data_IF_730084755661
#
_entry.id   IF_730084755661
#
_cell.length_a   1.000
_cell.length_b   1.000
_cell.length_c   1.000
_cell.angle_alpha   90.00
_cell.angle_beta   90.00
_cell.angle_gamma   90.00
#
_symmetry.space_group_name_H-M   'P 1'
#
loop_
_entity.id
_entity.type
_entity.pdbx_description
1 polymer ?
#
# COMPACT_ATOMS: atom_id res chain seq x y z
N UNK A 1 71.10 17.61 4.77
CA UNK A 1 69.72 17.74 5.55
C UNK A 1 68.87 18.47 4.38
N UNK A 2 67.98 17.22 2.95
CA UNK A 2 66.88 17.16 2.49
C UNK A 2 65.36 17.10 3.48
N UNK A 3 64.53 18.11 3.71
CA UNK A 3 63.60 18.02 4.40
C UNK A 3 62.49 17.45 3.36
N UNK A 4 61.36 16.35 4.31
CA UNK A 4 60.34 15.99 4.42
C UNK A 4 59.21 16.71 4.18
N UNK A 5 59.10 17.64 2.58
CA UNK A 5 57.80 17.89 1.90
C UNK A 5 56.71 17.28 1.07
N UNK A 6 57.28 15.58 1.22
CA UNK A 6 55.79 15.23 0.23
C UNK A 6 54.68 14.91 0.85
N UNK A 7 54.95 14.81 2.08
CA UNK A 7 53.23 13.87 2.89
C UNK A 7 52.46 14.47 2.57
N UNK A 8 52.27 15.87 3.43
CA UNK A 8 50.90 17.12 3.35
C UNK A 8 50.18 17.05 1.63
N UNK A 9 50.53 17.29 0.98
CA UNK A 9 50.37 17.23 -0.36
C UNK A 9 49.43 15.84 -0.93
N UNK A 10 49.85 14.87 -0.83
CA UNK A 10 49.36 13.70 -1.42
C UNK A 10 47.58 13.64 -0.50
N UNK A 11 47.81 13.56 0.91
CA UNK A 11 46.59 13.09 1.44
C UNK A 11 45.54 14.56 0.97
N UNK A 12 46.00 15.37 1.40
CA UNK A 12 44.70 16.60 0.79
C UNK A 12 44.56 16.37 -0.87
N UNK A 13 44.92 15.38 -1.60
CA UNK A 13 44.40 14.97 -2.98
C UNK A 13 43.38 14.04 -2.63
N UNK A 14 43.32 13.43 -2.04
CA UNK A 14 42.76 12.05 -1.60
C UNK A 14 41.09 12.01 -1.19
N UNK A 15 41.51 12.96 0.20
CA UNK A 15 40.29 13.33 0.92
C UNK A 15 39.69 14.21 -0.15
N UNK A 16 40.14 14.81 -0.73
CA UNK A 16 39.26 15.52 -2.36
C UNK A 16 38.92 14.22 -3.09
N UNK A 17 39.05 13.56 -3.57
CA UNK A 17 38.52 12.10 -4.38
C UNK A 17 37.66 11.63 -3.62
N UNK A 18 37.93 11.52 -2.64
CA UNK A 18 36.56 10.99 -0.86
C UNK A 18 35.50 11.62 -1.28
N UNK A 19 35.64 13.02 -1.31
CA UNK A 19 34.20 13.65 -0.82
C UNK A 19 33.82 14.14 -2.63
N UNK A 20 34.40 13.78 -3.73
CA UNK A 20 33.74 13.80 -4.92
C UNK A 20 32.85 12.65 -5.05
N UNK A 21 33.40 11.37 -4.40
CA UNK A 21 32.95 10.05 -4.78
C UNK A 21 31.16 10.04 -3.59
N UNK A 22 31.87 10.49 -2.68
CA UNK A 22 30.66 10.50 -1.55
C UNK A 22 29.75 11.51 -2.30
N UNK A 23 29.42 12.35 -2.93
CA UNK A 23 29.08 13.40 -3.74
C UNK A 23 28.29 12.56 -4.89
N UNK A 24 28.88 11.64 -5.15
CA UNK A 24 28.24 11.27 -6.40
C UNK A 24 26.94 10.10 -5.25
N UNK A 25 27.74 9.47 -4.31
CA UNK A 25 26.85 8.14 -4.05
C UNK A 25 25.98 8.38 -3.07
N UNK A 26 26.11 9.86 -1.91
CA UNK A 26 25.20 10.10 -1.84
C UNK A 26 23.81 10.67 -2.34
N UNK A 27 23.35 10.91 -3.42
CA UNK A 27 21.88 11.05 -3.82
C UNK A 27 21.60 10.01 -4.24
N UNK A 28 22.10 9.10 -4.94
CA UNK A 28 21.72 7.39 -5.26
C UNK A 28 21.37 6.53 -3.49
N UNK A 29 22.03 6.94 -2.44
CA UNK A 29 21.80 6.26 -1.09
C UNK A 29 20.49 6.65 -0.85
N UNK A 30 19.90 8.00 -0.61
CA UNK A 30 18.95 9.15 -0.67
C UNK A 30 17.86 8.19 -1.16
N UNK A 31 17.73 8.33 -2.51
CA UNK A 31 16.79 7.39 -3.32
C UNK A 31 16.59 5.82 -3.10
N UNK A 32 17.50 5.59 -2.21
CA UNK A 32 17.02 3.92 -1.96
C UNK A 32 16.65 4.16 -0.74
N UNK A 33 16.82 5.01 0.34
CA UNK A 33 16.17 5.33 1.23
C UNK A 33 14.79 6.10 0.67
N UNK A 34 14.90 6.72 0.59
CA UNK A 34 13.25 7.28 0.05
C UNK A 34 12.38 6.43 -0.53
N UNK A 35 13.12 5.31 -1.48
CA UNK A 35 12.03 3.83 -1.97
C UNK A 35 11.78 2.93 -1.38
N UNK A 36 12.66 3.08 -0.15
CA UNK A 36 12.23 2.14 1.07
C UNK A 36 11.28 2.38 1.85
N UNK A 37 11.20 3.70 2.55
CA UNK A 37 10.27 4.33 3.04
C UNK A 37 8.49 4.77 2.48
N UNK A 38 8.95 4.98 1.33
CA UNK A 38 7.82 4.92 0.41
C UNK A 38 7.12 3.36 0.27
N UNK A 39 7.59 2.56 -0.25
CA UNK A 39 7.41 0.66 -0.24
C UNK A 39 6.99 0.51 1.24
N UNK A 40 7.47 1.44 2.27
CA UNK A 40 6.15 0.67 3.81
C UNK A 40 5.48 1.42 4.30
N UNK A 41 5.25 2.96 3.74
CA UNK A 41 3.76 2.98 3.36
C UNK A 41 2.43 2.67 2.74
N UNK A 42 3.05 2.27 1.03
CA UNK A 42 2.53 1.29 0.59
C UNK A 42 2.08 0.35 0.96
N UNK A 43 2.91 -0.52 1.69
CA UNK A 43 2.45 -1.82 2.20
C UNK A 43 1.53 -1.88 3.97
N UNK A 44 1.76 -0.32 4.25
CA UNK A 44 0.53 -0.11 5.16
C UNK A 44 -0.54 0.14 4.73
N UNK A 45 -0.67 0.55 3.60
CA UNK A 45 -2.12 1.01 3.42
C UNK A 45 -2.38 -0.12 2.45
N UNK A 46 -1.51 -1.22 1.97
CA UNK A 46 -2.36 -2.22 1.12
C UNK A 46 -2.64 -3.11 2.55
N UNK A 47 -1.89 -3.63 3.61
CA UNK A 47 -2.78 -4.22 4.70
C UNK A 47 -4.46 -3.49 5.27
N UNK A 48 -4.09 -2.44 5.64
CA UNK A 48 -5.36 -1.51 5.74
C UNK A 48 -6.64 -1.83 5.26
N UNK A 49 -6.06 -1.36 3.47
CA UNK A 49 -7.87 -2.19 2.68
C UNK A 49 -7.94 -3.45 2.86
N UNK A 50 -7.24 -4.24 2.90
CA UNK A 50 -6.91 -5.75 3.16
C UNK A 50 -7.64 -6.23 4.54
N UNK A 51 -7.42 -5.63 5.83
CA UNK A 51 -8.09 -5.61 6.87
C UNK A 51 -9.73 -5.67 6.44
N UNK A 52 -9.93 -3.79 6.29
CA UNK A 52 -11.01 -3.14 6.21
C UNK A 52 -11.74 -4.51 5.15
N UNK A 53 -11.49 -5.01 4.12
CA UNK A 53 -12.04 -6.04 2.77
C UNK A 53 -12.86 -7.36 3.64
N UNK A 54 -11.63 -7.77 5.07
CA UNK A 54 -12.10 -8.58 5.66
C UNK A 54 -13.13 -8.28 6.28
N UNK A 55 -13.13 -7.51 7.27
CA UNK A 55 -13.91 -6.87 8.31
C UNK A 55 -15.44 -6.84 7.80
N UNK A 56 -15.51 -5.97 6.21
CA UNK A 56 -16.55 -6.10 5.74
C UNK A 56 -16.94 -7.26 5.27
N UNK A 57 -16.75 -8.31 4.74
CA UNK A 57 -17.03 -9.72 3.78
C UNK A 57 -17.65 -10.45 5.52
N UNK A 58 -16.61 -10.14 6.17
CA UNK A 58 -17.39 -10.76 7.55
C UNK A 58 -19.11 -10.07 8.18
N UNK A 59 -19.31 -8.60 7.98
CA UNK A 59 -20.59 -8.34 8.01
C UNK A 59 -21.14 -8.59 7.15
N UNK A 60 -20.83 -8.60 5.93
CA UNK A 60 -21.68 -8.92 4.78
C UNK A 60 -22.31 -10.57 4.77
N UNK A 61 -21.43 -11.19 5.53
CA UNK A 61 -21.76 -12.29 5.70
C UNK A 61 -22.90 -12.60 6.19
N UNK A 62 -23.33 -11.94 7.52
CA UNK A 62 -24.60 -12.27 8.09
C UNK A 62 -25.96 -11.30 7.72
N UNK A 63 -27.05 -11.84 8.19
CA UNK A 63 -28.39 -11.62 7.34
C UNK A 63 -28.61 -10.78 8.04
N UNK A 64 -28.39 -10.32 8.88
CA UNK A 64 -28.96 -8.76 9.59
C UNK A 64 -28.68 -7.70 8.62
N UNK A 65 -26.95 -7.34 7.67
CA UNK A 65 -26.44 -5.94 8.04
C UNK A 65 -26.81 -5.69 6.31
N UNK A 66 -27.31 -4.57 6.44
CA UNK A 66 -27.49 -3.95 4.70
C UNK A 66 -25.80 -3.46 4.38
N UNK A 67 -26.26 -3.11 2.80
CA UNK A 67 -25.06 -2.80 1.82
C UNK A 67 -24.18 -1.63 2.40
N UNK A 68 -25.03 -0.63 2.97
CA UNK A 68 -24.87 0.44 3.08
C UNK A 68 -24.03 0.45 4.54
N UNK A 69 -24.86 -0.45 5.88
CA UNK A 69 -24.15 -0.50 7.37
C UNK A 69 -22.74 -1.13 6.94
N UNK A 70 -22.46 -2.55 5.90
CA UNK A 70 -20.70 -3.11 5.28
C UNK A 70 -20.48 -2.08 4.90
N UNK A 71 -20.43 -1.00 3.87
CA UNK A 71 -20.15 0.06 3.54
C UNK A 71 -19.50 1.62 4.28
N UNK A 72 -20.42 1.72 5.57
CA UNK A 72 -20.19 2.34 6.32
C UNK A 72 -19.47 2.06 7.42
N UNK A 73 -19.07 0.71 7.98
CA UNK A 73 -18.43 0.07 8.66
C UNK A 73 -17.12 -0.09 7.94
N UNK A 74 -16.79 -0.52 6.64
CA UNK A 74 -15.67 -0.44 6.16
C UNK A 74 -14.76 0.97 6.46
N UNK A 75 -15.53 2.04 5.65
CA UNK A 75 -15.16 3.68 5.52
C UNK A 75 -14.45 3.86 6.92
N UNK A 76 -15.62 3.60 7.76
CA UNK A 76 -14.98 4.27 9.79
C UNK A 76 -13.94 3.70 10.13
N UNK A 77 -13.26 1.80 9.44
CA UNK A 77 -12.31 1.24 9.42
C UNK A 77 -10.66 1.78 8.96
N UNK A 78 -11.07 2.15 7.87
CA UNK A 78 -10.03 3.05 7.05
C UNK A 78 -10.07 4.44 7.69
N UNK A 79 -10.90 5.29 7.75
CA UNK A 79 -10.92 6.58 8.68
C UNK A 79 -9.89 6.55 9.81
N UNK A 80 -10.35 5.54 10.51
CA UNK A 80 -9.61 5.20 12.11
C UNK A 80 -8.43 5.32 11.70
N UNK A 81 -7.90 4.20 10.55
CA UNK A 81 -6.57 4.19 10.31
C UNK A 81 -5.85 5.38 8.96
N UNK A 82 -6.68 6.39 8.87
CA UNK A 82 -6.00 7.49 8.60
C UNK A 82 -6.11 7.37 7.03
N UNK A 83 -6.58 6.81 6.42
CA UNK A 83 -6.97 6.42 5.20
C UNK A 83 -8.60 7.04 4.83
N UNK A 84 -8.66 8.29 4.06
CA UNK A 84 -9.65 8.69 4.01
C UNK A 84 -10.09 9.00 2.31
N UNK A 85 -11.52 9.28 1.91
CA UNK A 85 -11.10 9.26 0.32
C UNK A 85 -10.92 8.80 -0.56
N UNK A 86 -11.11 7.19 -0.72
CA UNK A 86 -10.94 6.24 -1.82
C UNK A 86 -12.91 6.33 -1.84
N UNK A 87 -12.54 5.55 -2.79
CA UNK A 87 -13.94 5.07 -3.79
C UNK A 87 -14.73 3.77 -3.07
N UNK A 88 -16.15 4.25 -3.20
CA UNK A 88 -16.94 3.41 -2.44
C UNK A 88 -16.64 2.56 -2.11
N UNK A 89 -16.82 0.86 -1.60
CA UNK A 89 -16.33 -0.43 -1.26
C UNK A 89 -17.65 -1.20 -1.89
N UNK A 90 -17.12 -2.07 -3.05
CA UNK A 90 -17.79 -2.58 -3.43
C UNK A 90 -18.52 -4.19 -2.45
N UNK A 91 -19.70 -4.22 -2.17
CA UNK A 91 -20.14 -5.09 -1.50
C UNK A 91 -21.31 -5.96 -2.20
N UNK A 92 -21.14 -7.25 -2.43
CA UNK A 92 -21.83 -7.86 -2.98
C UNK A 92 -22.46 -9.44 -2.32
N UNK A 93 -23.96 -9.04 -1.11
CA UNK A 93 -23.96 -10.76 -0.16
C UNK A 93 -24.90 -11.46 -1.08
N UNK A 94 -25.22 -11.38 -2.37
CA UNK A 94 -25.54 -12.66 -2.75
C UNK A 94 -25.08 -13.49 -3.95
N UNK A 95 -23.33 -13.17 -3.69
CA UNK A 95 -22.81 -13.65 -4.32
C UNK A 95 -22.55 -15.11 -4.45
N UNK A 96 -22.16 -16.30 -5.58
CA UNK A 96 -22.25 -17.63 -5.47
C UNK A 96 -21.10 -18.19 -6.37
N UNK A 97 -20.37 -18.91 -5.54
CA UNK A 97 -19.37 -19.70 -5.60
C UNK A 97 -19.32 -21.34 -6.07
N UNK A 98 -18.93 -22.07 -7.23
CA UNK A 98 -19.00 -23.27 -7.40
C UNK A 98 -17.72 -23.75 -7.22
N UNK A 99 -17.78 -24.61 -6.05
CA UNK A 99 -16.76 -25.54 -5.70
C UNK A 99 -15.93 -26.72 -6.68
N UNK A 100 -14.93 -26.99 -6.83
CA UNK A 100 -14.20 -28.40 -7.08
C UNK A 100 -14.99 -29.37 -7.32
N UNK A 101 -16.22 -29.54 -6.16
CA UNK A 101 -16.73 -30.63 -6.21
C UNK A 101 -18.21 -30.41 -6.73
N UNK A 102 -18.33 -29.20 -7.87
CA UNK A 102 -19.22 -29.28 -8.32
C UNK A 102 -20.71 -28.67 -7.64
N UNK A 103 -20.75 -28.18 -6.40
CA UNK A 103 -21.67 -27.33 -5.13
C UNK A 103 -21.04 -26.38 -5.50
N UNK A 104 -22.80 -25.60 -5.36
CA UNK A 104 -22.53 -24.30 -5.25
C UNK A 104 -22.66 -23.46 -4.01
N UNK A 105 -21.39 -22.08 -3.74
CA UNK A 105 -22.13 -22.40 -2.29
C UNK A 105 -22.65 -20.46 -2.38
N UNK A 106 -23.30 -19.87 -1.64
CA UNK A 106 -23.65 -18.61 -1.32
C UNK A 106 -22.29 -17.98 -0.53
N UNK A 107 -21.99 -16.63 -1.32
CA UNK A 107 -20.84 -16.24 -0.59
C UNK A 107 -21.45 -14.51 -0.55
N UNK A 108 -20.61 -13.88 0.43
CA UNK A 108 -20.45 -12.38 0.56
C UNK A 108 -18.95 -12.07 -0.04
N UNK A 109 -18.81 -11.27 -0.95
CA UNK A 109 -17.83 -10.62 -1.73
C UNK A 109 -17.75 -8.79 -1.59
N UNK A 110 -16.30 -8.73 -0.80
CA UNK A 110 -16.39 -6.83 -0.59
C UNK A 110 -15.29 -7.04 -1.35
N UNK A 111 -15.05 -5.88 -2.07
CA UNK A 111 -13.38 -5.40 -2.45
C UNK A 111 -13.51 -3.46 -2.22
N UNK A 112 -12.19 -3.53 -2.13
CA UNK A 112 -12.04 -2.17 -1.37
C UNK A 112 -10.86 -1.44 -2.64
N UNK A 113 -10.89 -0.18 -2.55
CA UNK A 113 -10.29 0.44 -3.81
C UNK A 113 -9.59 1.53 -2.72
N UNK A 114 -8.30 2.07 -2.68
CA UNK A 114 -7.72 3.18 -2.37
C UNK A 114 -6.52 3.69 -3.49
N UNK A 115 -6.47 4.46 -3.46
CA UNK A 115 -5.68 5.57 -4.28
C UNK A 115 -4.37 5.86 -3.58
N UNK A 116 -3.28 4.98 -3.93
CA UNK A 116 -2.09 5.47 -2.94
C UNK A 116 -0.88 5.83 -3.46
N UNK A 117 -0.46 7.21 -3.67
CA UNK A 117 0.45 7.93 -3.76
C UNK A 117 1.98 7.34 -3.20
N UNK A 118 3.32 7.65 -4.11
CA UNK A 118 4.38 7.69 -3.89
C UNK A 118 4.65 9.50 -2.69
N UNK A 119 5.04 9.24 -1.80
CA UNK A 119 5.57 10.82 -0.80
C UNK A 119 6.21 11.51 -1.18
N UNK A 120 7.33 10.36 -1.47
CA UNK A 120 8.97 10.84 -1.53
C UNK A 120 9.62 10.50 -3.00
N UNK A 121 9.29 9.63 -3.49
CA UNK A 121 9.76 9.06 -4.79
C UNK A 121 9.18 10.32 -5.96
N UNK A 122 7.49 10.15 -5.66
CA UNK A 122 6.90 10.80 -6.62
C UNK A 122 7.44 12.47 -7.46
N UNK A 123 7.83 13.59 -6.27
CA UNK A 123 8.10 14.52 -6.91
C UNK A 123 9.67 14.10 -6.96
N UNK A 124 10.63 13.38 -6.59
CA UNK A 124 12.08 13.18 -7.41
C UNK A 124 11.95 12.36 -8.24
N UNK A 125 11.05 11.96 -9.28
CA UNK A 125 10.70 11.27 -10.29
C UNK A 125 10.04 12.43 -11.57
N UNK A 126 9.42 13.32 -11.13
CA UNK A 126 9.38 14.63 -11.29
C UNK A 126 10.34 15.66 -11.69
N UNK A 127 11.48 15.49 -11.20
CA UNK A 127 12.39 16.75 -11.11
C UNK A 127 13.25 15.78 -12.46
N UNK A 128 13.30 14.61 -12.58
CA UNK A 128 14.01 13.83 -14.03
C UNK A 128 13.00 13.69 -15.28
N UNK A 129 11.92 14.37 -15.06
CA UNK A 129 10.78 14.58 -16.34
C UNK A 129 10.14 12.79 -16.53
N UNK A 130 9.95 12.32 -15.23
CA UNK A 130 9.13 10.97 -15.60
C UNK A 130 7.70 11.48 -15.19
N UNK A 131 6.82 11.63 -16.15
CA UNK A 131 5.49 11.98 -16.59
C UNK A 131 4.89 10.35 -15.65
N UNK A 132 4.59 10.62 -14.65
CA UNK A 132 3.62 9.64 -14.04
C UNK A 132 3.55 9.43 -12.72
N UNK A 133 3.52 10.34 -11.76
CA UNK A 133 3.10 10.47 -10.35
C UNK A 133 2.52 9.54 -9.98
N UNK A 134 3.50 8.30 -9.52
CA UNK A 134 3.58 7.47 -8.91
C UNK A 134 2.35 6.90 -8.09
N UNK A 135 1.40 7.18 -8.32
CA UNK A 135 0.09 6.86 -7.77
C UNK A 135 -0.59 5.66 -8.45
N UNK A 136 -1.02 4.88 -7.75
CA UNK A 136 -1.49 3.24 -8.06
C UNK A 136 -2.83 2.71 -7.16
N UNK A 137 -3.45 2.13 -7.96
CA UNK A 137 -5.12 2.03 -7.17
C UNK A 137 -4.44 1.03 -6.30
N UNK A 138 -4.42 0.53 -5.18
CA UNK A 138 -4.66 -0.84 -4.68
C UNK A 138 -5.74 -1.38 -4.51
N UNK A 139 -5.93 -2.46 -4.54
CA UNK A 139 -7.34 -3.48 -4.64
C UNK A 139 -6.98 -4.48 -3.57
N UNK A 140 -7.78 -4.74 -2.44
CA UNK A 140 -8.25 -5.66 -1.70
C UNK A 140 -9.86 -6.26 -1.81
N UNK A 141 -9.67 -7.76 -2.13
CA UNK A 141 -10.89 -8.81 -2.12
C UNK A 141 -11.15 -9.67 -1.14
N UNK A 142 -12.27 -9.60 -0.01
CA UNK A 142 -12.34 -10.66 0.62
C UNK A 142 -13.78 -11.63 0.38
N UNK A 143 -13.87 -12.81 0.38
CA UNK A 143 -14.54 -13.35 0.14
C UNK A 143 -15.03 -14.60 1.25
N UNK A 144 -16.45 -14.43 2.17
CA UNK A 144 -16.87 -15.52 3.12
C UNK A 144 -18.16 -15.81 2.73
N UNK A 145 -18.08 -17.49 3.14
CA UNK A 145 -19.37 -17.73 2.86
C UNK A 145 -20.23 -17.11 3.55
N UNK A 146 -21.66 -16.96 3.26
CA UNK A 146 -22.55 -16.07 3.00
C UNK A 146 -23.42 -17.52 4.50
N UNK A 147 -23.52 -16.33 5.93
CA UNK A 147 -24.49 -17.71 6.58
C UNK A 147 -26.35 -17.55 5.97
N UNK A 148 -26.72 -18.73 6.08
CA UNK A 148 -28.26 -18.77 5.72
C UNK A 148 -28.85 -18.01 6.49
N UNK A 149 -29.76 -17.14 6.25
CA UNK A 149 -30.83 -16.74 7.23
C UNK A 149 -31.10 -17.98 7.66
N UNK A 150 -31.49 -18.07 9.19
CA UNK A 150 -32.21 -19.33 9.65
C UNK A 150 -33.43 -19.30 9.21
N UNK A 151 -33.69 -20.59 8.47
CA UNK A 151 -35.38 -20.39 7.48
C UNK A 151 -36.04 -20.81 8.78
N UNK A 152 -37.06 -19.84 9.77
CA UNK A 152 -37.71 -19.84 11.01
C UNK A 152 -38.61 -20.94 10.28
N UNK A 153 -38.96 -22.66 11.07
CA UNK A 153 -39.66 -23.33 11.13
C UNK A 153 -40.64 -23.05 11.89
#
# INVERSE_FOLDING_TARGET
>A
MAGMKGSRKARRNERGSELIELAIVLPILLLCFAAIIDFGFLFQRYETITNAAREGARLASLPNYTVADVQGRIANYMAASGLSGGPTPYVNQTATRTLPSGQTISVAEVVVWYPAGMTYLGPIAGLVGASGHGSMMLRATSIMRAEAAASGS
#
